data_IF_680409258700
#
_entry.id   IF_680409258700
#
_cell.length_a   1.000
_cell.length_b   1.000
_cell.length_c   1.000
_cell.angle_alpha   90.00
_cell.angle_beta   90.00
_cell.angle_gamma   90.00
#
_symmetry.space_group_name_H-M   'P 1'
#
loop_
_entity.id
_entity.type
_entity.pdbx_description
1 polymer ?
#
# COMPACT_ATOMS: atom_id res chain seq x y z
N UNK A 1 -5.57 22.87 7.66
CA UNK A 1 -4.24 21.50 7.90
C UNK A 1 -5.06 20.58 8.09
N UNK A 2 -4.28 19.17 6.86
CA UNK A 2 -4.93 17.86 6.38
C UNK A 2 -3.56 17.12 7.61
N UNK A 3 -4.84 16.90 9.04
CA UNK A 3 -3.72 15.84 9.42
C UNK A 3 -4.14 14.55 9.18
N UNK A 4 -3.44 13.39 9.03
CA UNK A 4 -3.41 11.78 8.95
C UNK A 4 -3.12 11.27 10.63
N UNK A 5 -3.69 10.77 10.82
CA UNK A 5 -3.45 9.94 12.22
C UNK A 5 -3.09 8.47 11.92
N UNK A 6 -2.34 7.70 10.74
CA UNK A 6 -2.12 6.33 10.38
C UNK A 6 -1.12 6.73 9.35
N UNK A 7 -0.23 5.98 9.58
CA UNK A 7 0.93 5.88 7.90
C UNK A 7 -0.08 5.35 6.64
N UNK A 8 -1.16 4.67 7.12
CA UNK A 8 -1.91 3.85 6.37
C UNK A 8 -2.82 4.96 5.43
N UNK A 9 -3.45 5.49 5.80
CA UNK A 9 -3.71 6.88 5.40
C UNK A 9 -3.44 7.78 4.23
N UNK A 10 -1.89 7.26 4.37
CA UNK A 10 -0.84 8.06 2.76
C UNK A 10 -1.50 6.95 1.84
N UNK A 11 -1.40 6.46 2.04
CA UNK A 11 -1.44 4.77 1.14
C UNK A 11 -2.52 5.33 -0.26
N UNK A 12 -2.36 5.26 -1.42
CA UNK A 12 -2.45 5.91 -2.68
C UNK A 12 -2.50 7.12 -2.63
N UNK A 13 -3.67 7.49 -3.70
CA UNK A 13 -3.67 8.78 -4.05
C UNK A 13 -2.29 9.38 -4.68
N UNK A 14 -1.70 8.29 -5.64
CA UNK A 14 -0.18 9.14 -6.26
C UNK A 14 -0.41 9.37 -7.26
N UNK A 15 0.22 10.29 -7.87
CA UNK A 15 0.35 10.74 -9.21
C UNK A 15 0.33 10.28 -10.19
N UNK A 16 -0.60 11.07 -10.98
CA UNK A 16 0.01 9.96 -12.66
C UNK A 16 0.79 10.95 -13.65
N UNK A 17 1.98 10.88 -13.84
CA UNK A 17 3.34 11.21 -14.21
C UNK A 17 3.16 11.02 -15.67
N UNK A 18 2.96 12.34 -16.34
CA UNK A 18 3.23 12.29 -17.99
C UNK A 18 4.69 12.19 -18.42
N UNK A 19 5.01 11.33 -19.12
CA UNK A 19 6.50 10.93 -19.65
C UNK A 19 6.55 11.87 -21.21
N UNK A 20 7.30 13.13 -21.01
CA UNK A 20 7.41 13.64 -22.56
C UNK A 20 8.13 13.34 -23.13
N UNK A 21 9.15 12.70 -22.85
CA UNK A 21 10.76 12.60 -23.68
C UNK A 21 10.51 11.37 -24.59
N UNK A 22 9.73 10.39 -23.82
CA UNK A 22 9.44 8.90 -24.12
C UNK A 22 8.97 8.37 -25.21
N UNK A 23 8.14 9.01 -25.83
CA UNK A 23 7.19 9.39 -27.09
C UNK A 23 6.54 10.94 -27.73
N UNK A 24 6.81 10.00 -29.32
CA UNK A 24 6.10 11.72 -29.38
C UNK A 24 4.73 11.33 -30.34
N UNK A 25 4.33 10.09 -30.16
CA UNK A 25 3.45 9.31 -31.39
C UNK A 25 2.03 9.31 -30.24
N UNK A 26 2.46 8.85 -28.97
CA UNK A 26 1.15 8.85 -27.71
C UNK A 26 1.51 9.79 -26.58
N UNK A 27 0.31 9.62 -26.07
CA UNK A 27 0.53 10.72 -24.57
C UNK A 27 0.94 9.03 -23.36
N UNK A 28 1.66 8.78 -22.83
CA UNK A 28 2.52 8.32 -22.20
C UNK A 28 2.24 8.93 -20.83
N UNK A 29 2.26 7.94 -19.83
CA UNK A 29 2.10 8.06 -18.03
C UNK A 29 2.18 7.07 -17.37
N UNK A 30 3.25 7.81 -16.64
CA UNK A 30 3.27 6.87 -15.19
C UNK A 30 2.49 7.05 -14.16
N UNK A 31 2.20 5.38 -13.61
CA UNK A 31 1.32 5.72 -12.09
C UNK A 31 2.99 5.36 -11.17
N UNK A 32 2.53 6.77 -10.31
CA UNK A 32 3.85 6.85 -9.16
C UNK A 32 3.65 6.09 -8.21
N UNK A 33 3.68 5.05 -8.26
CA UNK A 33 2.97 4.16 -6.77
C UNK A 33 4.45 4.19 -6.11
N UNK A 34 5.46 4.20 -6.47
CA UNK A 34 6.58 4.50 -5.41
C UNK A 34 6.63 5.53 -4.54
N UNK A 35 5.48 6.55 -4.39
CA UNK A 35 5.13 7.07 -3.71
C UNK A 35 4.25 7.20 -2.65
N UNK A 36 3.85 5.78 -2.56
CA UNK A 36 3.38 5.59 -1.19
C UNK A 36 4.02 5.25 0.14
N UNK A 37 3.83 5.62 1.19
CA UNK A 37 4.82 6.11 2.25
C UNK A 37 6.13 4.89 2.00
N UNK A 38 5.91 4.02 1.82
CA UNK A 38 7.10 2.66 2.37
C UNK A 38 7.35 2.04 1.14
N UNK A 39 6.42 1.54 0.31
CA UNK A 39 7.01 1.04 -1.32
C UNK A 39 5.69 1.05 -2.00
N UNK A 40 6.20 0.34 -3.28
CA UNK A 40 5.01 0.03 -4.05
C UNK A 40 3.75 -1.20 -3.25
N UNK A 41 4.26 -1.67 -2.29
CA UNK A 41 3.65 -2.80 -1.37
C UNK A 41 2.28 -2.60 -0.99
N UNK A 42 2.66 -1.08 -0.49
CA UNK A 42 1.53 -0.50 0.47
C UNK A 42 0.43 -1.13 0.15
N UNK A 43 -0.24 -0.50 -1.49
CA UNK A 43 -1.47 -0.18 -1.57
C UNK A 43 -2.02 -1.94 -1.45
N UNK A 44 -1.00 -3.17 -2.36
CA UNK A 44 -1.73 -4.43 -2.49
C UNK A 44 -1.77 -4.99 -1.04
N UNK A 45 -0.79 -4.85 -0.36
CA UNK A 45 -0.94 -5.42 1.47
C UNK A 45 -2.39 -4.61 2.18
N UNK A 46 -2.52 -3.25 1.90
CA UNK A 46 -3.61 -2.99 2.73
C UNK A 46 -4.84 -3.29 2.16
N UNK A 47 -4.98 -3.28 0.80
CA UNK A 47 -6.06 -4.04 0.13
C UNK A 47 -6.03 -5.63 0.62
N UNK A 48 -5.28 -6.54 0.51
CA UNK A 48 -5.32 -7.85 0.88
C UNK A 48 -5.83 -8.22 2.25
N UNK A 49 -5.14 -7.34 3.18
CA UNK A 49 -5.67 -7.28 4.94
C UNK A 49 -7.17 -6.91 4.87
N UNK A 50 -7.72 -5.37 4.57
CA UNK A 50 -8.67 -4.91 4.55
C UNK A 50 -9.89 -5.95 3.71
N UNK A 51 -9.58 -6.33 3.06
CA UNK A 51 -10.81 -7.31 2.52
C UNK A 51 -10.98 -8.16 3.02
N UNK A 52 -9.64 -9.14 3.87
CA UNK A 52 -9.17 -10.48 4.43
C UNK A 52 -10.65 -9.54 6.41
N UNK A 53 -10.25 -8.39 6.23
CA UNK A 53 -10.96 -7.85 7.62
C UNK A 53 -12.29 -7.93 7.17
N UNK A 54 -13.29 -7.18 5.81
CA UNK A 54 -14.94 -7.35 5.60
C UNK A 54 -15.13 -8.68 5.23
N UNK A 55 -14.52 -9.77 5.08
CA UNK A 55 -14.74 -10.90 4.71
C UNK A 55 -14.70 -11.88 5.95
N UNK A 56 -14.44 -11.21 7.20
CA UNK A 56 -14.44 -12.22 8.30
C UNK A 56 -13.27 -13.30 8.28
N UNK A 57 -12.43 -13.20 7.44
CA UNK A 57 -11.35 -14.01 7.52
C UNK A 57 -10.46 -13.71 8.50
N UNK A 58 -10.24 -12.74 9.03
CA UNK A 58 -9.33 -11.89 10.07
C UNK A 58 -9.96 -11.18 11.23
N UNK A 59 -9.48 -11.11 12.44
CA UNK A 59 -10.10 -10.43 13.38
C UNK A 59 -9.20 -9.76 14.06
N UNK A 60 -9.07 -8.76 15.17
CA UNK A 60 -7.95 -8.36 16.25
C UNK A 60 -7.30 -9.40 16.84
N UNK A 61 -5.92 -9.31 16.42
CA UNK A 61 -5.49 -10.40 17.39
C UNK A 61 -5.03 -11.77 16.56
N UNK A 62 -5.57 -11.80 15.32
CA UNK A 62 -5.22 -12.91 14.78
C UNK A 62 -3.76 -12.59 14.28
N UNK A 63 -2.91 -13.60 13.92
CA UNK A 63 -1.19 -13.96 13.23
C UNK A 63 -1.53 -14.21 11.90
N UNK A 64 -0.50 -12.97 11.34
CA UNK A 64 -0.68 -13.17 9.86
C UNK A 64 1.05 -13.67 9.58
N UNK A 65 1.14 -14.67 8.66
CA UNK A 65 2.50 -15.31 8.16
C UNK A 65 2.39 -15.11 6.86
N UNK A 66 3.70 -14.51 6.56
CA UNK A 66 3.82 -14.64 5.20
C UNK A 66 5.64 -14.36 4.89
N UNK A 67 6.18 -15.29 3.83
CA UNK A 67 7.63 -15.50 3.25
C UNK A 67 8.18 -14.63 2.76
N UNK A 68 8.23 -13.88 2.76
CA UNK A 68 9.19 -12.57 2.24
C UNK A 68 10.49 -12.00 2.41
N UNK A 69 10.61 -11.65 1.74
CA UNK A 69 12.58 -10.69 1.91
C UNK A 69 12.66 -9.81 1.60
N UNK A 70 10.97 -8.74 1.51
CA UNK A 70 11.54 -7.15 1.34
C UNK A 70 10.23 -6.26 1.54
N UNK A 71 9.67 -5.71 0.14
CA UNK A 71 8.83 -4.65 0.59
C UNK A 71 7.37 -5.09 0.95
N UNK A 72 6.85 -6.28 0.62
CA UNK A 72 5.53 -7.12 1.34
C UNK A 72 5.24 -6.97 2.81
N UNK A 73 6.78 -7.66 3.22
CA UNK A 73 7.01 -7.73 5.01
C UNK A 73 6.91 -6.43 5.66
N UNK A 74 7.71 -5.54 5.15
CA UNK A 74 7.64 -4.19 5.60
C UNK A 74 6.41 -3.49 6.25
N UNK A 75 5.15 -3.60 4.31
CA UNK A 75 4.19 -3.38 4.30
C UNK A 75 2.83 -3.89 5.75
N UNK A 76 3.40 -5.81 5.21
CA UNK A 76 2.24 -6.14 6.34
C UNK A 76 2.99 -6.18 8.01
N UNK A 77 4.03 -5.44 7.98
CA UNK A 77 4.54 -5.50 9.51
C UNK A 77 3.92 -3.88 10.37
N UNK A 78 3.77 -2.98 9.34
CA UNK A 78 3.37 -1.97 10.01
C UNK A 78 2.15 -1.65 9.87
N UNK A 79 1.05 -2.25 8.97
CA UNK A 79 -0.27 -2.55 8.81
C UNK A 79 -0.71 -3.22 10.00
N UNK A 80 -0.07 -4.42 10.07
CA UNK A 80 -0.55 -5.29 11.25
C UNK A 80 -0.52 -4.68 12.21
N UNK A 81 1.23 -3.62 12.83
CA UNK A 81 0.67 -3.01 14.18
C UNK A 81 -0.14 -2.05 14.27
N UNK A 82 -0.50 -1.39 13.00
CA UNK A 82 -1.39 -0.76 13.12
C UNK A 82 -3.20 -0.72 13.85
N UNK A 83 -3.45 -2.26 13.03
CA UNK A 83 -4.44 -2.77 13.05
C UNK A 83 -4.78 -3.83 14.44
N UNK A 84 -3.50 -4.01 14.85
CA UNK A 84 -3.52 -4.91 16.22
C UNK A 84 -3.55 -6.30 15.75
N UNK A 85 -3.01 -7.13 14.89
CA UNK A 85 -2.56 -8.10 14.31
C UNK A 85 -1.26 -8.71 14.59
N UNK A 86 -0.69 -9.67 14.38
CA UNK A 86 0.57 -10.23 14.76
C UNK A 86 1.32 -10.93 13.35
#
# INVERSE_FOLDING_TARGET
MNVREHITDLIGNTPLLKLHSLSDRCNLYAKCEFMNPISIKDRPVLNIITEAERKGLIKPGSTLIESTSGNTGTAIAYIAAIRGYR
#
